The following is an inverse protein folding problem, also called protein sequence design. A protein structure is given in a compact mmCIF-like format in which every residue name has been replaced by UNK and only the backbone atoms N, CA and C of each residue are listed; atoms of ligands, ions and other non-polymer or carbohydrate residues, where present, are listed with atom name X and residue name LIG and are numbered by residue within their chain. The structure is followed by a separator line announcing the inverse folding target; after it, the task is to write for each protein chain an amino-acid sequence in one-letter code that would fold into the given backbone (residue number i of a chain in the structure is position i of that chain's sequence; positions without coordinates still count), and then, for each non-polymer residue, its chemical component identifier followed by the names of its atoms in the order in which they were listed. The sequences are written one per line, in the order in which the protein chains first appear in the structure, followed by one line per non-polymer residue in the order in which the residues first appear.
data_IF_439410160248
#
_entry.id   IF_439410160248
#
_cell.length_a   1.000
_cell.length_b   1.000
_cell.length_c   1.000
_cell.angle_alpha   90.00
_cell.angle_beta   90.00
_cell.angle_gamma   90.00
#
_symmetry.space_group_name_H-M   'P 1'
#
loop_
_entity.id
_entity.type
_entity.pdbx_description
1 polymer ?
#
# COMPACT_ATOMS: atom_id res chain seq x y z
N UNK A 1 10.80 8.41 -31.66
CA UNK A 1 11.82 7.17 -32.96
C UNK A 1 13.02 6.37 -32.74
N UNK A 2 13.84 7.26 -32.23
CA UNK A 2 15.31 6.59 -31.55
C UNK A 2 15.45 6.41 -30.60
N UNK A 3 14.68 6.93 -29.42
CA UNK A 3 14.18 6.60 -28.20
C UNK A 3 14.02 4.68 -28.07
N UNK A 4 12.95 4.75 -29.01
CA UNK A 4 12.24 3.52 -29.30
C UNK A 4 12.74 2.62 -29.96
N UNK A 5 13.51 2.61 -30.67
CA UNK A 5 14.76 1.99 -31.45
C UNK A 5 15.77 0.95 -30.67
N UNK A 6 16.00 2.39 -29.47
CA UNK A 6 17.49 2.01 -28.73
C UNK A 6 16.88 1.20 -27.74
N UNK A 7 15.30 1.37 -27.11
CA UNK A 7 14.50 0.06 -26.33
C UNK A 7 14.80 -0.97 -27.06
N UNK A 8 14.08 -1.21 -27.96
CA UNK A 8 14.33 -2.60 -28.61
C UNK A 8 15.67 -3.25 -28.67
N UNK A 9 16.79 -2.34 -28.76
CA UNK A 9 18.14 -3.20 -29.41
C UNK A 9 18.48 -3.35 -27.71
N UNK A 10 18.06 -2.38 -26.70
CA UNK A 10 18.39 -3.06 -25.21
C UNK A 10 17.48 -4.87 -24.75
N UNK A 11 16.32 -4.59 -25.63
CA UNK A 11 15.71 -5.34 -25.47
C UNK A 11 16.17 -7.28 -26.53
N UNK A 12 17.20 -6.44 -27.02
CA UNK A 12 17.90 -8.16 -27.71
C UNK A 12 17.69 -7.69 -29.31
N UNK A 13 17.31 -6.66 -29.89
CA UNK A 13 17.02 -6.69 -31.14
C UNK A 13 17.90 -6.13 -32.38
N UNK A 14 18.60 -6.59 -33.26
CA UNK A 14 19.35 -6.19 -34.48
C UNK A 14 18.98 -4.51 -34.47
N UNK A 15 19.89 -3.82 -34.51
CA UNK A 15 19.88 -2.36 -34.89
C UNK A 15 18.87 -1.93 -36.13
N UNK A 16 19.01 -2.85 -37.15
CA UNK A 16 18.06 -2.54 -38.46
C UNK A 16 16.76 -2.90 -38.00
N UNK A 17 16.28 -4.14 -37.68
CA UNK A 17 15.12 -4.47 -36.74
C UNK A 17 14.51 -3.72 -36.37
N UNK A 18 15.22 -3.04 -34.90
CA UNK A 18 14.64 -2.29 -34.33
C UNK A 18 14.05 -0.59 -34.60
N UNK A 19 14.99 -0.43 -35.94
CA UNK A 19 14.35 0.79 -36.49
C UNK A 19 13.33 0.60 -37.39
N UNK A 20 13.23 -0.27 -38.09
CA UNK A 20 11.87 -1.17 -38.00
C UNK A 20 10.92 -1.03 -37.65
N UNK A 21 11.11 -1.81 -36.42
CA UNK A 21 9.66 -1.81 -35.33
C UNK A 21 9.44 -0.41 -34.87
N UNK A 22 10.16 0.07 -34.66
CA UNK A 22 9.95 1.68 -33.80
C UNK A 22 9.52 2.54 -34.87
N UNK A 23 9.52 2.27 -36.62
CA UNK A 23 8.67 3.30 -37.61
C UNK A 23 7.27 2.74 -37.96
N UNK A 24 7.17 1.24 -37.47
CA UNK A 24 5.92 1.03 -38.10
C UNK A 24 4.92 1.41 -36.64
N UNK A 25 5.46 1.37 -35.55
CA UNK A 25 4.70 1.52 -34.10
C UNK A 25 4.43 2.89 -34.36
N UNK A 26 5.25 3.66 -34.51
CA UNK A 26 5.25 4.75 -34.18
C UNK A 26 4.37 5.29 -35.59
N UNK A 27 4.08 4.92 -36.39
CA UNK A 27 3.29 5.01 -37.57
C UNK A 27 2.08 4.72 -37.11
N UNK A 28 1.49 3.58 -36.64
CA UNK A 28 0.54 3.23 -35.94
C UNK A 28 -0.11 4.30 -34.92
N UNK A 29 0.72 4.31 -33.88
CA UNK A 29 0.59 5.05 -32.47
C UNK A 29 1.76 5.45 -31.76
N UNK A 30 2.45 6.55 -32.10
CA UNK A 30 3.63 7.19 -31.50
C UNK A 30 3.25 7.28 -30.25
N UNK A 31 1.69 7.56 -29.31
CA UNK A 31 1.70 8.22 -28.13
C UNK A 31 1.45 7.11 -27.38
N UNK A 32 0.85 5.91 -27.76
CA UNK A 32 0.80 4.83 -27.26
C UNK A 32 2.03 3.78 -27.36
N UNK A 33 2.78 4.11 -28.00
CA UNK A 33 4.25 2.94 -28.26
C UNK A 33 4.69 3.67 -27.37
N UNK A 34 5.17 4.93 -26.89
CA UNK A 34 6.15 5.48 -26.08
C UNK A 34 5.74 5.17 -24.80
N UNK A 35 4.34 5.54 -24.50
CA UNK A 35 3.54 5.86 -23.30
C UNK A 35 3.98 4.25 -22.34
N UNK A 36 3.29 2.98 -23.97
CA UNK A 36 3.66 1.72 -23.15
C UNK A 36 5.41 1.22 -23.13
N UNK A 37 6.15 1.32 -23.96
CA UNK A 37 7.60 0.98 -24.23
C UNK A 37 8.23 1.35 -22.95
N UNK A 38 8.09 2.74 -23.20
CA UNK A 38 8.82 3.92 -21.63
C UNK A 38 8.54 4.16 -20.26
N UNK A 39 6.83 4.17 -20.36
CA UNK A 39 6.44 4.39 -19.22
C UNK A 39 5.66 3.38 -18.71
N UNK A 40 5.73 2.31 -19.22
CA UNK A 40 4.90 0.79 -19.05
C UNK A 40 3.17 0.92 -18.27
N UNK A 41 2.76 2.23 -19.31
CA UNK A 41 1.58 2.60 -19.17
C UNK A 41 0.42 1.84 -20.65
N UNK A 42 0.18 0.59 -19.73
CA UNK A 42 -0.89 0.25 -20.70
C UNK A 42 -1.99 -0.26 -20.04
N UNK A 43 -2.97 -0.53 -21.09
CA UNK A 43 -4.63 -1.06 -20.51
C UNK A 43 -4.93 -1.17 -19.47
N UNK A 44 -3.84 -2.10 -19.01
CA UNK A 44 -3.78 -3.36 -18.38
C UNK A 44 -3.04 -2.86 -17.29
N UNK A 45 -2.43 -1.73 -16.96
CA UNK A 45 -1.96 -1.02 -15.74
C UNK A 45 -2.41 0.53 -15.61
N UNK A 46 -3.69 0.84 -15.99
CA UNK A 46 -4.72 2.09 -15.75
C UNK A 46 -4.54 2.03 -14.82
N UNK A 47 -4.19 3.43 -13.86
CA UNK A 47 -4.65 2.80 -12.56
C UNK A 47 -6.16 3.17 -12.33
N UNK A 48 -6.60 2.60 -11.27
CA UNK A 48 -7.90 2.63 -10.99
C UNK A 48 -7.88 3.58 -9.70
N UNK A 49 -8.24 5.15 -9.79
CA UNK A 49 -7.88 5.59 -8.47
C UNK A 49 -9.18 5.94 -7.63
N UNK A 50 -10.24 5.87 -8.39
CA UNK A 50 -11.69 5.75 -7.47
C UNK A 50 -12.14 4.31 -6.57
N UNK A 51 -11.60 3.26 -7.49
CA UNK A 51 -11.39 2.04 -7.10
C UNK A 51 -11.03 1.61 -5.55
N UNK A 52 -9.22 2.46 -5.76
CA UNK A 52 -8.66 2.42 -4.78
C UNK A 52 -8.72 2.93 -3.84
N UNK A 53 -8.98 4.14 -3.81
CA UNK A 53 -10.10 4.91 -2.88
C UNK A 53 -10.80 4.70 -2.15
N UNK A 54 -11.88 3.89 -2.81
CA UNK A 54 -13.20 3.33 -2.04
C UNK A 54 -12.58 1.76 -1.20
N UNK A 55 -11.05 1.09 -1.75
CA UNK A 55 -11.24 -0.04 -1.11
C UNK A 55 -10.04 0.56 0.08
N UNK A 56 -9.49 1.82 0.17
CA UNK A 56 -8.73 2.07 1.22
C UNK A 56 -9.85 2.67 2.12
N UNK A 57 -10.59 3.36 1.63
CA UNK A 57 -11.66 4.01 2.89
C UNK A 57 -12.48 2.95 3.75
N UNK A 58 -12.71 1.66 2.81
CA UNK A 58 -12.75 0.63 3.50
C UNK A 58 -12.65 -0.04 4.31
N UNK A 59 -11.31 -0.42 4.21
CA UNK A 59 -10.37 -1.09 4.97
C UNK A 59 -10.29 -0.45 5.83
N UNK A 60 -9.79 0.72 5.98
CA UNK A 60 -9.49 1.61 7.23
C UNK A 60 -10.50 1.60 8.12
N UNK A 61 -12.17 1.81 7.76
CA UNK A 61 -13.17 1.92 8.62
C UNK A 61 -13.62 0.57 9.06
N UNK A 62 -13.48 -0.74 8.16
CA UNK A 62 -13.17 -2.21 9.10
C UNK A 62 -12.16 -2.22 9.86
N UNK A 63 -11.19 -1.87 9.68
CA UNK A 63 -9.88 -1.92 10.68
C UNK A 63 -10.13 -1.13 11.64
N UNK A 64 -10.67 0.14 11.80
CA UNK A 64 -10.85 0.45 12.88
C UNK A 64 -11.88 0.12 14.42
N UNK A 65 -12.82 -0.48 12.89
CA UNK A 65 -14.48 -1.33 14.05
C UNK A 65 -14.49 -2.03 15.38
N UNK A 66 -13.17 -2.62 15.17
CA UNK A 66 -12.71 -3.60 16.33
C UNK A 66 -12.09 -2.43 17.55
N UNK A 67 -11.23 -1.77 17.36
CA UNK A 67 -11.25 -0.94 18.29
C UNK A 67 -12.28 0.16 18.99
N UNK A 68 -13.24 0.58 18.00
CA UNK A 68 -14.47 1.05 18.35
C UNK A 68 -15.46 0.50 19.18
N UNK A 69 -15.37 -0.85 18.48
CA UNK A 69 -16.42 -1.52 19.42
C UNK A 69 -15.96 -1.91 21.15
N UNK A 70 -14.61 -1.93 21.16
CA UNK A 70 -14.09 -2.45 22.48
C UNK A 70 -14.46 -0.72 23.17
N UNK A 71 -13.87 0.06 22.60
CA UNK A 71 -14.01 1.76 23.26
C UNK A 71 -16.05 1.44 23.81
N UNK A 72 -16.57 1.48 22.74
CA UNK A 72 -18.17 1.18 23.19
C UNK A 72 -18.73 0.34 24.03
N UNK A 73 -18.22 -0.73 24.55
CA UNK A 73 -18.61 -1.59 25.60
C UNK A 73 -17.60 -1.89 26.82
N UNK A 74 -16.61 -0.98 26.70
CA UNK A 74 -15.50 -1.19 27.85
C UNK A 74 -15.68 -0.53 29.14
N UNK A 75 -16.00 -0.76 30.03
CA UNK A 75 -15.44 -0.15 31.47
C UNK A 75 -14.55 1.50 31.59
N UNK A 76 -15.29 2.46 31.80
CA UNK A 76 -13.69 3.46 31.73
C UNK A 76 -12.66 3.41 32.19
N UNK A 77 -12.76 1.98 33.69
CA UNK A 77 -11.91 1.65 34.75
C UNK A 77 -10.36 0.50 33.67
N UNK A 78 -10.96 0.20 33.01
CA UNK A 78 -9.99 -0.55 31.81
C UNK A 78 -10.07 -0.59 30.45
N UNK A 79 -11.18 0.94 30.10
CA UNK A 79 -10.70 0.95 28.66
C UNK A 79 -9.43 1.02 28.02
N UNK A 80 -8.69 2.16 28.47
CA UNK A 80 -7.17 1.87 28.05
C UNK A 80 -6.20 1.06 27.95
N UNK A 81 -5.95 -0.05 28.53
CA UNK A 81 -5.43 -1.29 28.31
C UNK A 81 -6.29 -1.95 27.76
N UNK A 82 -7.98 -2.29 27.73
CA UNK A 82 -8.48 -2.94 26.57
C UNK A 82 -8.48 -2.80 25.09
N UNK A 83 -8.54 -1.50 25.20
CA UNK A 83 -8.73 -1.09 23.57
C UNK A 83 -6.97 -1.46 23.41
N UNK A 84 -5.93 -1.17 23.56
CA UNK A 84 -4.47 -1.00 23.53
C UNK A 84 -4.46 -2.38 22.96
N UNK A 85 -4.81 -3.54 24.17
CA UNK A 85 -4.50 -4.97 24.21
C UNK A 85 -5.12 -5.71 22.94
N UNK A 86 -6.55 -5.27 22.68
CA UNK A 86 -7.44 -5.95 21.51
C UNK A 86 -7.01 -5.30 20.04
N UNK A 87 -6.25 -4.03 20.37
CA UNK A 87 -5.88 -3.16 18.96
C UNK A 87 -4.84 -4.07 18.32
N UNK A 88 -3.82 -3.97 19.41
CA UNK A 88 -2.44 -5.18 19.30
C UNK A 88 -2.23 -6.35 18.68
N UNK A 89 -3.21 -6.90 19.39
CA UNK A 89 -3.57 -8.25 18.83
C UNK A 89 -4.28 -8.27 17.59
N UNK A 90 -5.06 -7.45 17.09
CA UNK A 90 -5.63 -7.30 15.71
C UNK A 90 -5.19 -6.85 14.85
N UNK A 91 -3.52 -5.53 14.99
CA UNK A 91 -3.01 -5.58 14.07
C UNK A 91 -1.42 -6.87 13.65
N UNK A 92 -1.28 -7.28 15.22
CA UNK A 92 -0.33 -8.26 14.27
C UNK A 92 -1.05 -9.39 13.54
N UNK A 93 -2.64 -9.66 13.93
CA UNK A 93 -3.32 -10.52 12.72
C UNK A 93 -3.17 -9.95 11.17
N UNK A 94 -3.80 -8.72 11.20
CA UNK A 94 -4.04 -8.02 9.82
C UNK A 94 -2.46 -8.04 9.18
N UNK A 95 -1.60 -7.30 10.15
CA UNK A 95 -0.15 -7.30 9.78
C UNK A 95 0.19 -8.79 9.02
N UNK A 96 0.18 -9.66 9.57
CA UNK A 96 0.32 -11.28 9.11
C UNK A 96 -0.29 -11.50 7.46
N UNK A 97 -1.83 -11.04 7.93
CA UNK A 97 -2.47 -11.28 6.69
C UNK A 97 -2.05 -10.68 5.42
N UNK A 98 -1.59 -9.09 5.74
CA UNK A 98 -1.13 -8.58 5.00
C UNK A 98 0.36 -8.76 3.74
N UNK A 99 0.99 -9.16 5.14
CA UNK A 99 2.56 -10.01 4.52
C UNK A 99 2.23 -11.22 3.54
N UNK A 100 1.25 -11.62 4.17
CA UNK A 100 0.74 -13.04 3.01
C UNK A 100 0.31 -12.87 2.11
N UNK A 101 -0.74 -11.89 2.17
CA UNK A 101 -1.20 -11.28 0.36
C UNK A 101 -0.18 -10.54 -0.40
N UNK A 102 0.84 -9.99 0.67
CA UNK A 102 1.65 -9.12 -0.54
C UNK A 102 3.34 -9.98 -0.66
N UNK A 103 3.29 -11.40 -0.34
CA UNK A 103 4.26 -12.27 -0.74
C UNK A 103 5.24 -12.20 0.44
N UNK A 104 5.00 -11.31 1.30
CA UNK A 104 6.13 -11.36 2.11
C UNK A 104 6.40 -12.15 3.26
N UNK A 105 7.07 -12.19 4.46
CA UNK A 105 7.26 -12.87 5.57
C UNK A 105 6.35 -12.87 6.31
N UNK A 106 4.90 -13.69 6.86
CA UNK A 106 4.15 -13.19 7.97
C UNK A 106 4.43 -12.80 9.29
N UNK A 107 5.66 -13.51 9.73
CA UNK A 107 6.38 -12.67 11.02
C UNK A 107 6.86 -11.52 11.48
N UNK A 108 8.30 -10.90 10.31
CA UNK A 108 8.25 -10.11 9.71
C UNK A 108 7.02 -8.86 9.30
N UNK A 109 6.07 -9.19 8.97
CA UNK A 109 4.52 -8.34 8.68
C UNK A 109 4.01 -8.19 10.27
N UNK A 110 3.97 -9.20 10.50
CA UNK A 110 2.96 -9.20 11.88
C UNK A 110 4.00 -8.47 13.16
N UNK A 111 5.07 -8.45 13.49
CA UNK A 111 6.09 -7.65 14.29
C UNK A 111 6.09 -5.94 13.94
N UNK A 112 6.71 -6.20 12.40
CA UNK A 112 6.69 -4.63 11.86
C UNK A 112 5.59 -3.62 12.31
N UNK A 113 4.25 -4.24 12.23
CA UNK A 113 2.92 -3.53 12.39
C UNK A 113 2.74 -3.39 13.35
N UNK A 114 2.73 -4.76 14.62
CA UNK A 114 2.56 -4.67 15.96
C UNK A 114 3.44 -3.51 16.56
N UNK A 115 4.71 -3.42 16.40
CA UNK A 115 6.19 -2.37 16.80
C UNK A 115 5.04 -1.15 16.58
N UNK A 116 5.34 -0.63 15.01
CA UNK A 116 4.82 0.44 14.89
C UNK A 116 3.66 0.79 15.51
N UNK A 117 2.65 0.31 15.43
CA UNK A 117 1.45 0.42 16.33
C UNK A 117 1.28 0.84 17.81
N UNK A 118 2.19 -0.34 18.51
CA UNK A 118 2.53 0.01 19.69
C UNK A 118 3.41 1.10 20.36
N UNK A 119 4.57 1.41 18.99
CA UNK A 119 4.92 2.79 19.31
C UNK A 119 4.33 3.86 18.97
N UNK A 120 3.39 4.01 18.08
CA UNK A 120 2.59 4.93 18.13
C UNK A 120 1.40 5.20 19.24
N UNK A 121 1.08 4.07 19.81
CA UNK A 121 0.12 4.46 20.98
C UNK A 121 0.60 4.74 22.24
N UNK A 122 1.97 4.06 22.39
CA UNK A 122 3.15 4.76 23.66
C UNK A 122 3.09 6.52 23.24
N UNK A 123 3.61 6.68 22.08
CA UNK A 123 3.71 7.91 21.66
C UNK A 123 2.49 8.95 22.56
N UNK A 124 1.33 8.63 21.41
CA UNK A 124 -0.04 9.43 21.78
C UNK A 124 -0.03 9.07 23.59
N UNK A 125 -0.36 7.69 24.39
CA UNK A 125 -0.81 7.96 25.72
C UNK A 125 0.43 8.99 26.56
N UNK A 126 1.65 9.06 25.84
CA UNK A 126 2.71 9.91 26.91
C UNK A 126 2.60 11.44 26.40
N UNK A 127 2.00 11.90 25.39
CA UNK A 127 1.48 13.09 25.24
C UNK A 127 0.05 13.73 25.68
N UNK A 128 -0.40 12.74 26.08
CA UNK A 128 -1.86 13.10 26.88
C UNK A 128 -1.49 12.79 28.02
N UNK A 129 -0.35 12.59 28.80
CA UNK A 129 -0.02 12.21 30.19
C UNK A 129 0.85 13.55 30.18
N UNK A 130 1.36 14.13 29.38
CA UNK A 130 2.40 15.34 29.31
C UNK A 130 1.64 16.67 29.41
N UNK A 131 0.09 16.74 28.98
CA UNK A 131 -0.35 18.00 28.70
C UNK A 131 -2.01 17.81 29.55
N UNK A 132 -2.00 16.48 30.73
CA UNK A 132 -2.39 16.14 31.34
C UNK A 132 -4.06 16.28 31.16
N UNK A 133 -4.14 15.78 30.12
CA UNK A 133 -5.55 15.69 29.37
C UNK A 133 -6.21 14.46 29.33
N UNK A 134 -5.69 13.57 30.44
CA UNK A 134 -6.50 12.58 31.37
C UNK A 134 -7.19 12.75 32.18
N UNK A 135 -8.50 13.69 32.51
CA UNK A 135 -9.62 12.98 33.39
C UNK A 135 -10.12 12.04 33.80
#
# INVERSE_FOLDING_TARGET
RRELAAIYVARGLKPALAKEVAEQLMLHDALGAHARDELGISEFFSARPIQAAFASAGSFAVGAGLPLLVTFIAPTSVLIPLVSGTSLAFLMLLGGLAARAGGAGIRAGAIRVTFWGALAMAVTAGVGVLFRTGA
#
